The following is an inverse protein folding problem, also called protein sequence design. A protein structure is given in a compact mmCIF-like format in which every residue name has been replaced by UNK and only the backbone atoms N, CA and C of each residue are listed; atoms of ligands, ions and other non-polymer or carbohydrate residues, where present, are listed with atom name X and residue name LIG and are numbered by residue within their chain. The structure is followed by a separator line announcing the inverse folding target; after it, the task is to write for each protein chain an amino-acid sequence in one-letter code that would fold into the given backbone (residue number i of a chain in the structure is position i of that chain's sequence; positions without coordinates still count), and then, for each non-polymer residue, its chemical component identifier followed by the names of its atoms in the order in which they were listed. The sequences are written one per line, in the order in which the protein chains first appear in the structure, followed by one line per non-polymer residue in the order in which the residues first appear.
data_IF_313142366440
#
_entry.id   IF_313142366440
#
_cell.length_a   1.000
_cell.length_b   1.000
_cell.length_c   1.000
_cell.angle_alpha   90.00
_cell.angle_beta   90.00
_cell.angle_gamma   90.00
#
_symmetry.space_group_name_H-M   'P 1'
#
loop_
_entity.id
_entity.type
_entity.pdbx_description
1 polymer ?
#
# COMPACT_ATOMS: atom_id res chain seq x y z
N UNK A 1 31.12 32.42 18.71
CA UNK A 1 31.28 31.51 18.31
C UNK A 1 29.56 30.35 19.09
N UNK A 2 28.99 29.98 18.44
CA UNK A 2 28.07 29.23 18.39
C UNK A 2 26.78 28.85 17.47
N UNK A 3 26.89 27.97 16.83
CA UNK A 3 26.08 27.51 15.54
C UNK A 3 24.67 27.45 16.15
N UNK A 4 23.86 27.99 15.25
CA UNK A 4 22.07 27.76 15.08
C UNK A 4 21.95 26.00 13.99
N UNK A 5 22.07 24.96 14.93
CA UNK A 5 21.21 23.80 14.12
C UNK A 5 19.97 23.84 14.19
N UNK A 6 19.32 23.63 12.71
CA UNK A 6 17.88 23.50 12.54
C UNK A 6 17.46 22.32 12.91
N UNK A 7 16.53 22.22 13.79
CA UNK A 7 16.22 20.75 13.93
C UNK A 7 14.83 20.23 13.41
N UNK A 8 15.57 19.16 12.61
CA UNK A 8 14.60 18.51 11.62
C UNK A 8 13.39 17.70 12.49
N UNK A 9 12.24 18.58 12.21
CA UNK A 9 10.86 17.60 12.93
C UNK A 9 10.47 16.42 12.44
N UNK A 10 10.53 15.05 12.96
CA UNK A 10 10.21 13.99 12.21
C UNK A 10 9.06 13.65 11.79
N UNK A 11 8.66 12.43 10.73
CA UNK A 11 7.39 13.06 9.73
C UNK A 11 6.39 11.92 10.62
N UNK A 12 6.55 11.70 11.89
CA UNK A 12 5.22 11.08 12.73
C UNK A 12 4.14 12.72 13.39
N UNK A 13 4.80 13.52 13.06
CA UNK A 13 3.86 15.00 13.74
C UNK A 13 3.14 15.04 12.41
N UNK A 14 3.35 15.27 11.24
CA UNK A 14 3.10 15.30 10.37
C UNK A 14 1.27 14.52 9.71
N UNK A 15 1.68 12.88 10.22
CA UNK A 15 0.73 12.43 10.09
C UNK A 15 -0.11 12.69 11.03
N UNK A 16 -0.25 12.68 12.05
CA UNK A 16 -0.98 13.13 13.24
C UNK A 16 -2.10 14.36 13.10
N UNK A 17 -1.92 15.03 11.87
CA UNK A 17 -2.71 16.32 11.42
C UNK A 17 -3.33 15.70 10.16
N UNK A 18 -2.36 14.77 9.19
CA UNK A 18 -3.21 14.22 8.12
C UNK A 18 -4.58 13.40 8.65
N UNK A 19 -4.63 12.74 10.02
CA UNK A 19 -5.87 11.49 10.29
C UNK A 19 -6.75 11.86 11.42
N UNK A 20 -6.78 13.74 11.72
CA UNK A 20 -7.37 13.94 12.33
C UNK A 20 -8.08 12.89 14.14
N UNK A 21 -7.03 12.32 14.43
CA UNK A 21 -6.82 11.90 15.79
C UNK A 21 -6.35 12.34 16.73
N UNK A 22 -7.05 13.52 17.11
CA UNK A 22 -6.67 14.46 18.43
C UNK A 22 -7.16 13.77 19.10
N UNK A 23 -5.74 12.76 19.70
CA UNK A 23 -6.60 12.29 21.49
C UNK A 23 -6.51 13.77 22.48
N UNK A 24 -7.26 13.73 22.99
CA UNK A 24 -7.68 14.91 23.81
C UNK A 24 -7.65 14.40 25.05
N UNK A 25 -6.05 14.95 25.73
CA UNK A 25 -6.27 15.11 27.28
C UNK A 25 -6.70 16.39 28.03
N UNK A 26 -7.54 16.47 28.38
CA UNK A 26 -8.09 17.72 29.27
C UNK A 26 -7.87 19.05 28.88
N UNK A 27 -8.92 19.81 28.24
CA UNK A 27 -9.11 21.23 29.00
C UNK A 27 -10.26 21.73 28.01
N UNK A 28 -11.43 21.89 28.19
CA UNK A 28 -11.99 23.31 28.38
C UNK A 28 -12.96 23.10 27.40
N UNK A 29 -14.14 22.52 27.39
CA UNK A 29 -15.52 23.40 26.37
C UNK A 29 -15.38 24.63 26.32
N UNK A 30 -15.67 24.81 24.97
CA UNK A 30 -17.17 25.78 24.79
C UNK A 30 -17.62 25.52 23.38
N UNK A 31 -18.70 25.13 23.00
CA UNK A 31 -20.14 25.82 22.43
C UNK A 31 -20.07 24.88 20.50
N UNK A 32 -20.28 23.96 20.30
CA UNK A 32 -20.91 23.67 19.02
C UNK A 32 -22.33 22.99 19.26
N UNK A 33 -23.67 23.72 19.46
CA UNK A 33 -24.70 22.95 19.75
C UNK A 33 -25.04 22.43 18.33
N UNK A 34 -25.06 21.36 17.99
CA UNK A 34 -25.49 20.27 16.76
C UNK A 34 -26.63 19.55 17.28
N UNK A 35 -27.57 20.04 16.80
CA UNK A 35 -28.81 19.87 16.64
C UNK A 35 -29.20 18.10 17.73
N UNK A 36 -30.12 18.41 18.64
CA UNK A 36 -30.92 17.58 19.56
C UNK A 36 -31.75 16.64 18.56
N UNK A 37 -30.81 15.21 18.38
CA UNK A 37 -31.84 14.36 18.41
C UNK A 37 -31.98 13.85 20.14
N UNK A 38 -33.28 13.46 20.33
CA UNK A 38 -33.56 13.41 21.88
C UNK A 38 -33.49 11.94 21.78
N UNK A 39 -32.35 11.19 22.72
CA UNK A 39 -32.46 9.81 22.55
C UNK A 39 -33.09 9.27 24.46
N UNK A 40 -33.34 8.21 24.02
CA UNK A 40 -34.10 7.21 25.50
C UNK A 40 -33.41 6.15 25.84
N UNK A 41 -32.97 5.90 26.56
CA UNK A 41 -32.08 4.45 26.75
C UNK A 41 -32.91 3.74 28.01
N UNK A 42 -33.14 2.61 27.22
CA UNK A 42 -34.53 1.79 28.42
C UNK A 42 -33.36 1.25 29.30
N UNK A 43 -33.49 0.96 30.44
CA UNK A 43 -32.87 -0.18 31.08
C UNK A 43 -33.27 -1.33 31.33
N UNK A 44 -32.66 -2.19 30.30
CA UNK A 44 -33.02 -3.81 30.56
C UNK A 44 -32.38 -4.61 31.90
N UNK A 45 -32.80 -5.04 32.84
CA UNK A 45 -32.60 -5.81 33.49
C UNK A 45 -32.90 -7.15 33.05
N UNK A 46 -32.11 -7.79 32.90
CA UNK A 46 -32.10 -9.31 32.88
C UNK A 46 -32.67 -9.93 33.95
N UNK A 47 -33.95 -9.96 34.33
CA UNK A 47 -34.21 -11.04 35.41
C UNK A 47 -34.89 -12.17 34.83
N UNK A 48 -34.35 -12.88 33.91
CA UNK A 48 -34.44 -14.69 33.14
C UNK A 48 -33.52 -15.06 34.58
N UNK A 49 -34.45 -15.24 35.95
CA UNK A 49 -33.82 -16.19 36.88
C UNK A 49 -35.25 -17.49 36.42
N UNK A 50 -34.97 -18.03 35.17
CA UNK A 50 -35.59 -19.33 34.81
C UNK A 50 -33.88 -20.60 35.53
N UNK A 51 -34.49 -20.92 36.72
CA UNK A 51 -34.27 -22.10 37.17
C UNK A 51 -34.75 -23.06 36.73
N UNK A 52 -34.57 -23.50 35.48
CA UNK A 52 -34.49 -24.53 34.62
C UNK A 52 -33.67 -25.57 35.22
N UNK A 53 -32.97 -25.79 36.76
CA UNK A 53 -32.83 -26.61 37.55
C UNK A 53 -32.66 -27.76 37.03
N UNK A 54 -33.63 -28.05 36.12
CA UNK A 54 -33.98 -29.85 35.64
C UNK A 54 -33.13 -30.51 34.90
N UNK A 55 -32.23 -29.76 34.22
CA UNK A 55 -31.15 -30.53 33.53
C UNK A 55 -30.35 -31.53 34.60
N UNK A 56 -31.10 -32.17 34.45
CA UNK A 56 -30.63 -34.14 34.87
C UNK A 56 -29.06 -34.72 34.54
N UNK A 57 -28.08 -33.94 35.03
CA UNK A 57 -26.39 -34.17 34.56
C UNK A 57 -26.52 -35.80 34.81
N UNK A 58 -25.88 -36.42 33.52
CA UNK A 58 -25.67 -38.13 33.64
C UNK A 58 -24.25 -38.12 33.99
N UNK A 59 -24.17 -38.56 34.82
CA UNK A 59 -22.63 -39.18 35.73
C UNK A 59 -21.98 -40.17 34.21
N UNK A 60 -20.98 -39.58 33.92
CA UNK A 60 -20.24 -39.97 32.68
C UNK A 60 -19.07 -40.66 33.64
N UNK A 61 -19.44 -42.36 33.03
CA UNK A 61 -18.07 -43.56 33.91
C UNK A 61 -16.82 -42.66 34.00
N UNK A 62 -16.08 -42.54 35.25
CA UNK A 62 -15.25 -41.96 35.86
C UNK A 62 -13.87 -43.36 34.54
N UNK A 63 -13.88 -43.14 33.02
CA UNK A 63 -12.82 -44.15 32.56
C UNK A 63 -11.59 -43.01 33.84
N UNK A 64 -10.78 -43.97 34.84
CA UNK A 64 -9.60 -43.85 35.04
C UNK A 64 -8.69 -43.58 33.80
N UNK A 65 -8.64 -42.70 32.91
CA UNK A 65 -7.43 -42.63 32.11
C UNK A 65 -6.26 -42.34 32.95
N UNK A 66 -5.61 -43.09 33.50
CA UNK A 66 -4.12 -42.55 33.48
C UNK A 66 -3.23 -42.51 32.33
N UNK A 67 -3.11 -40.57 32.80
CA UNK A 67 -2.88 -40.41 31.22
C UNK A 67 -1.37 -40.84 31.69
N UNK A 68 -0.24 -41.72 30.29
CA UNK A 68 1.37 -41.85 30.68
C UNK A 68 1.78 -40.85 31.55
N UNK A 69 2.43 -41.02 32.98
CA UNK A 69 3.39 -39.67 33.05
C UNK A 69 4.51 -39.90 32.75
N UNK A 70 5.06 -39.27 31.35
CA UNK A 70 6.02 -39.89 30.44
C UNK A 70 6.73 -38.50 29.26
N UNK A 71 5.36 -37.82 29.35
CA UNK A 71 5.58 -37.02 27.93
C UNK A 71 5.14 -35.49 27.82
N UNK A 72 5.06 -35.23 29.42
CA UNK A 72 5.13 -33.20 29.21
C UNK A 72 6.97 -33.37 29.66
N UNK A 73 7.42 -33.68 28.78
CA UNK A 73 9.24 -32.84 28.61
C UNK A 73 8.95 -31.45 28.34
N UNK A 74 9.31 -30.55 29.50
CA UNK A 74 9.46 -28.95 29.31
C UNK A 74 10.52 -28.52 28.47
N UNK A 75 11.23 -29.40 28.18
CA UNK A 75 12.52 -29.20 27.22
C UNK A 75 11.96 -29.28 25.79
N UNK A 76 10.39 -30.44 25.55
CA UNK A 76 10.45 -30.42 24.33
C UNK A 76 9.22 -29.31 23.82
N UNK A 77 8.39 -29.01 24.88
CA UNK A 77 7.81 -27.77 24.70
C UNK A 77 8.54 -25.89 24.10
N UNK A 78 10.06 -25.91 25.00
CA UNK A 78 10.61 -24.99 24.71
C UNK A 78 11.14 -25.36 23.06
N UNK A 79 11.42 -26.67 22.76
CA UNK A 79 11.91 -26.73 21.60
C UNK A 79 10.99 -26.76 20.62
N UNK A 80 9.98 -26.96 20.65
CA UNK A 80 8.83 -26.91 19.75
C UNK A 80 8.40 -25.17 19.35
N UNK A 81 8.75 -24.44 20.34
CA UNK A 81 8.49 -22.77 20.08
C UNK A 81 9.70 -21.83 19.68
N UNK A 82 10.89 -22.97 20.03
CA UNK A 82 11.83 -22.28 19.32
C UNK A 82 12.11 -22.54 18.18
N UNK A 83 11.76 -23.60 17.32
CA UNK A 83 11.40 -23.84 15.77
C UNK A 83 10.29 -23.10 15.37
N UNK A 84 8.85 -23.05 15.87
CA UNK A 84 7.91 -21.98 15.51
C UNK A 84 8.58 -20.56 15.30
N UNK A 85 9.30 -19.84 16.23
CA UNK A 85 9.94 -18.85 16.24
C UNK A 85 11.13 -18.62 14.88
N UNK A 86 12.12 -20.08 14.80
CA UNK A 86 12.63 -19.64 13.66
C UNK A 86 12.50 -20.19 12.36
N UNK A 87 11.13 -20.75 12.36
CA UNK A 87 10.30 -20.97 10.87
C UNK A 87 9.61 -19.54 11.00
N UNK A 88 8.88 -18.87 11.81
CA UNK A 88 8.27 -17.56 11.28
C UNK A 88 9.46 -16.44 11.15
N UNK A 89 10.52 -16.95 11.42
CA UNK A 89 11.65 -15.86 11.27
C UNK A 89 12.24 -16.23 9.70
N UNK A 90 12.48 -17.06 9.16
CA UNK A 90 12.77 -17.72 8.10
C UNK A 90 11.76 -17.52 7.15
N UNK A 91 9.89 -17.08 7.22
CA UNK A 91 8.79 -17.36 6.27
C UNK A 91 9.38 -15.90 6.30
N UNK A 92 9.71 -14.59 7.79
CA UNK A 92 9.14 -13.48 7.25
C UNK A 92 10.67 -13.06 6.30
N UNK A 93 11.71 -13.66 6.37
CA UNK A 93 13.05 -13.40 5.63
C UNK A 93 12.80 -13.80 3.99
N UNK A 94 12.14 -15.02 3.76
CA UNK A 94 11.69 -15.05 2.55
C UNK A 94 10.51 -14.74 1.91
N UNK A 95 9.69 -13.92 2.49
CA UNK A 95 8.18 -13.24 2.31
C UNK A 95 8.32 -12.11 1.97
N UNK A 96 9.75 -11.48 2.48
CA UNK A 96 10.21 -9.98 1.69
C UNK A 96 10.52 -10.68 0.29
N UNK A 97 9.43 -10.81 -0.21
CA UNK A 97 9.37 -10.43 -2.17
C UNK A 97 9.51 -9.19 -2.22
N UNK A 98 11.04 -8.66 -2.46
CA UNK A 98 11.31 -7.51 -3.62
C UNK A 98 9.92 -6.94 -4.01
N UNK A 99 9.06 -5.47 -3.36
CA UNK A 99 7.95 -5.27 -4.44
C UNK A 99 8.58 -5.11 -5.62
N UNK A 100 7.91 -5.67 -6.85
CA UNK A 100 8.58 -5.64 -8.02
C UNK A 100 8.29 -5.09 -8.79
N UNK A 101 9.73 -4.01 -8.79
CA UNK A 101 9.27 -2.16 -9.38
C UNK A 101 9.42 -3.12 -10.50
N UNK A 102 8.44 -2.58 -11.48
CA UNK A 102 8.14 -3.11 -12.88
C UNK A 102 9.30 -1.98 -13.14
N UNK A 103 9.88 -2.41 -13.66
CA UNK A 103 11.22 -2.23 -14.36
C UNK A 103 10.73 -2.07 -15.71
N UNK A 104 10.83 -0.62 -16.17
CA UNK A 104 9.35 -0.18 -17.25
C UNK A 104 10.42 -1.28 -18.95
N UNK A 105 9.38 -1.97 -19.06
CA UNK A 105 9.63 -2.73 -20.41
C UNK A 105 10.46 -2.04 -21.65
N UNK A 106 11.43 -2.60 -22.00
CA UNK A 106 11.98 -2.10 -23.24
C UNK A 106 10.73 -2.22 -24.64
N UNK A 107 10.74 -0.82 -25.63
CA UNK A 107 9.83 -1.23 -26.64
C UNK A 107 9.69 -2.24 -27.27
N UNK A 108 10.64 -3.21 -27.63
CA UNK A 108 11.32 -3.96 -28.51
C UNK A 108 10.33 -5.36 -27.62
N UNK A 109 10.67 -5.34 -26.40
CA UNK A 109 9.88 -6.21 -25.41
C UNK A 109 8.08 -6.29 -25.16
N UNK A 110 7.81 -4.86 -25.06
CA UNK A 110 6.96 -4.77 -25.09
C UNK A 110 5.61 -4.87 -26.58
N UNK A 111 6.14 -4.34 -27.60
CA UNK A 111 5.43 -4.62 -28.56
C UNK A 111 5.79 -6.48 -29.14
N UNK A 112 6.60 -6.75 -28.75
CA UNK A 112 6.59 -8.80 -29.42
C UNK A 112 5.37 -9.15 -28.10
N UNK A 113 5.52 -8.95 -26.70
CA UNK A 113 4.57 -9.35 -25.92
C UNK A 113 3.44 -9.00 -26.28
N UNK A 114 2.86 -7.66 -26.81
CA UNK A 114 1.68 -7.33 -27.47
C UNK A 114 1.25 -7.98 -28.35
N UNK A 115 2.44 -8.54 -29.74
CA UNK A 115 1.59 -8.94 -30.95
C UNK A 115 1.45 -10.74 -30.16
N UNK A 116 2.37 -11.13 -29.52
CA UNK A 116 2.24 -12.44 -28.82
C UNK A 116 0.85 -12.77 -28.42
N UNK A 117 0.69 -12.25 -27.63
CA UNK A 117 -0.77 -11.54 -26.50
C UNK A 117 -1.99 -11.57 -27.66
N UNK A 118 -2.20 -10.97 -28.85
CA UNK A 118 -3.00 -10.73 -29.60
C UNK A 118 -3.23 -11.85 -30.83
N UNK A 119 -2.26 -12.92 -30.41
CA UNK A 119 -1.85 -13.70 -31.71
C UNK A 119 -1.70 -13.49 -32.94
N UNK A 120 -1.05 -12.24 -33.05
CA UNK A 120 -0.59 -11.66 -34.20
C UNK A 120 1.07 -12.06 -34.81
N UNK A 121 0.69 -13.69 -35.17
CA UNK A 121 2.11 -14.11 -35.45
C UNK A 121 2.87 -13.65 -36.62
N UNK A 122 2.25 -13.36 -37.68
CA UNK A 122 2.36 -13.50 -39.31
C UNK A 122 3.31 -11.73 -39.25
N UNK A 123 2.40 -10.82 -38.24
CA UNK A 123 2.95 -9.82 -37.81
C UNK A 123 4.28 -9.42 -37.01
N UNK A 124 4.36 -10.20 -35.87
CA UNK A 124 5.90 -10.61 -34.93
C UNK A 124 6.91 -10.61 -36.27
N UNK A 125 6.61 -11.92 -37.12
CA UNK A 125 7.71 -12.59 -37.53
C UNK A 125 8.03 -11.30 -38.71
N UNK A 126 7.46 -10.28 -39.53
CA UNK A 126 7.92 -9.49 -40.30
C UNK A 126 8.79 -8.79 -39.31
N UNK A 127 8.32 -7.99 -38.12
CA UNK A 127 8.95 -6.71 -37.15
C UNK A 127 9.91 -7.45 -36.74
N UNK A 128 10.10 -8.74 -36.01
CA UNK A 128 11.21 -8.97 -35.83
C UNK A 128 12.41 -9.23 -37.13
N UNK A 129 11.95 -9.89 -38.26
CA UNK A 129 13.00 -9.21 -39.60
C UNK A 129 13.47 -7.96 -40.04
N UNK A 130 12.41 -7.05 -39.80
CA UNK A 130 12.84 -5.54 -40.19
C UNK A 130 13.54 -5.22 -38.73
N UNK A 131 13.26 -5.74 -37.55
CA UNK A 131 14.04 -4.76 -36.53
C UNK A 131 15.33 -5.33 -36.47
N UNK A 132 15.53 -6.65 -36.64
CA UNK A 132 16.83 -7.35 -36.98
C UNK A 132 17.88 -7.25 -38.30
N UNK A 133 17.43 -6.66 -38.76
CA UNK A 133 17.85 -6.08 -40.20
C UNK A 133 18.04 -4.52 -39.90
N UNK A 134 17.52 -3.92 -38.98
CA UNK A 134 17.88 -2.39 -38.47
C UNK A 134 19.07 -2.02 -37.62
N UNK A 135 18.61 -3.34 -36.91
CA UNK A 135 20.25 -3.44 -35.96
C UNK A 135 21.29 -3.29 -36.70
N UNK A 136 21.22 -4.23 -37.88
CA UNK A 136 22.61 -5.19 -38.11
C UNK A 136 23.21 -3.92 -39.19
N UNK A 137 22.16 -3.11 -39.61
CA UNK A 137 22.64 -1.65 -40.43
C UNK A 137 23.05 -0.89 -39.80
N UNK A 138 23.40 -0.86 -38.29
CA UNK A 138 23.87 -0.03 -37.52
C UNK A 138 22.86 1.23 -37.54
N UNK A 139 21.56 1.69 -37.56
CA UNK A 139 20.66 2.52 -37.45
C UNK A 139 20.26 2.25 -35.56
N UNK A 140 21.36 2.93 -35.06
CA UNK A 140 21.56 2.66 -33.38
C UNK A 140 20.84 3.20 -33.09
N UNK A 141 19.91 4.38 -33.33
CA UNK A 141 18.91 5.28 -32.63
C UNK A 141 17.62 4.28 -32.23
N UNK A 142 17.63 3.51 -32.23
CA UNK A 142 16.67 2.22 -31.94
C UNK A 142 16.98 1.91 -30.40
N UNK A 143 18.17 1.61 -29.98
CA UNK A 143 18.69 1.48 -28.88
C UNK A 143 18.56 2.89 -28.30
N UNK A 144 18.37 4.20 -28.61
CA UNK A 144 17.35 5.19 -27.97
C UNK A 144 16.04 5.43 -27.74
N UNK A 145 15.13 4.29 -27.99
CA UNK A 145 13.78 4.41 -27.82
C UNK A 145 13.69 3.66 -26.58
N UNK A 146 13.79 4.64 -25.49
CA UNK A 146 13.75 4.33 -24.16
C UNK A 146 12.88 3.68 -23.71
N UNK A 147 12.53 3.41 -22.50
CA UNK A 147 11.60 2.37 -21.99
C UNK A 147 10.38 2.54 -22.06
N UNK A 148 9.24 1.70 -22.18
CA UNK A 148 8.05 2.15 -22.11
C UNK A 148 7.55 3.21 -20.98
N UNK A 149 6.89 4.07 -20.71
CA UNK A 149 6.73 4.50 -19.45
C UNK A 149 4.96 4.47 -19.42
N UNK A 150 5.17 4.16 -18.11
CA UNK A 150 3.63 4.04 -17.36
C UNK A 150 3.05 5.00 -17.79
N UNK A 151 1.66 4.60 -17.35
CA UNK A 151 0.63 5.70 -17.57
C UNK A 151 0.92 6.72 -16.65
N UNK A 152 1.05 6.69 -15.85
CA UNK A 152 1.01 7.15 -14.31
C UNK A 152 2.41 8.48 -14.36
N UNK A 153 3.96 7.97 -15.26
CA UNK A 153 4.75 8.71 -15.68
C UNK A 153 4.40 9.65 -16.67
N UNK A 154 3.48 9.25 -17.85
CA UNK A 154 3.10 9.79 -19.00
C UNK A 154 2.22 11.32 -18.15
N UNK A 155 1.41 10.65 -17.66
CA UNK A 155 0.59 11.95 -17.05
C UNK A 155 1.05 12.79 -16.02
N UNK A 156 2.19 12.64 -15.55
CA UNK A 156 3.10 13.46 -14.23
C UNK A 156 3.86 14.26 -15.32
N UNK A 157 4.20 13.85 -16.61
CA UNK A 157 5.06 14.48 -17.34
C UNK A 157 4.08 15.41 -18.01
N UNK A 158 3.01 15.11 -18.07
CA UNK A 158 1.99 16.28 -19.23
C UNK A 158 1.54 17.58 -17.89
N UNK A 159 1.04 16.99 -17.21
CA UNK A 159 1.05 17.88 -15.55
C UNK A 159 1.92 18.91 -15.73
N UNK A 160 2.98 18.62 -15.46
CA UNK A 160 3.98 19.40 -15.37
C UNK A 160 4.65 20.37 -16.74
N UNK A 161 4.18 19.88 -17.99
CA UNK A 161 4.19 20.57 -19.04
C UNK A 161 2.85 21.64 -19.00
N UNK A 162 1.63 20.91 -19.00
CA UNK A 162 0.54 21.75 -19.13
C UNK A 162 0.78 22.81 -17.69
N UNK A 163 1.50 22.88 -16.59
CA UNK A 163 1.44 23.42 -15.30
C UNK A 163 2.68 24.90 -16.14
N UNK A 164 3.39 24.51 -16.98
CA UNK A 164 4.69 25.53 -17.54
C UNK A 164 4.16 26.59 -18.57
N UNK A 165 2.95 25.39 -19.34
CA UNK A 165 2.72 26.04 -20.03
C UNK A 165 1.32 27.40 -19.80
N UNK A 166 0.93 27.25 -18.98
CA UNK A 166 -0.07 27.90 -18.18
C UNK A 166 0.64 29.04 -17.79
N UNK A 167 1.80 29.02 -17.09
CA UNK A 167 2.48 30.06 -16.42
C UNK A 167 3.26 30.85 -17.62
N UNK A 168 3.85 30.40 -18.74
CA UNK A 168 4.08 31.06 -19.89
C UNK A 168 3.22 32.10 -20.17
N UNK A 169 1.70 31.15 -20.64
CA UNK A 169 0.57 31.99 -20.88
C UNK A 169 0.19 33.40 -20.23
N UNK A 170 0.47 32.88 -18.82
CA UNK A 170 -0.01 33.93 -17.61
C UNK A 170 0.78 35.07 -18.13
N UNK A 171 2.62 34.98 -18.25
CA UNK A 171 3.47 35.86 -18.47
C UNK A 171 3.31 36.69 -19.79
N UNK A 172 2.55 36.06 -20.67
CA UNK A 172 2.72 36.80 -21.90
C UNK A 172 1.47 37.85 -22.06
N UNK A 173 0.02 37.04 -21.57
CA UNK A 173 -1.00 37.86 -21.45
C UNK A 173 -0.68 39.35 -20.50
N UNK A 174 0.26 38.90 -19.32
CA UNK A 174 0.54 40.57 -18.61
C UNK A 174 1.40 41.06 -19.40
N UNK A 175 2.17 40.37 -19.84
CA UNK A 175 3.49 41.15 -20.88
C UNK A 175 2.39 42.43 -22.21
N UNK A 176 1.51 41.39 -22.57
CA UNK A 176 0.79 42.09 -23.55
C UNK A 176 -0.41 43.28 -22.71
N UNK A 177 -1.34 43.19 -22.05
CA UNK A 177 -1.26 44.20 -21.36
C UNK A 177 -0.48 45.22 -20.65
N UNK A 178 0.80 45.21 -20.34
CA UNK A 178 1.62 46.21 -19.63
C UNK A 178 1.84 46.80 -21.29
N UNK A 179 2.02 46.09 -22.11
CA UNK A 179 2.40 47.36 -23.72
C UNK A 179 0.94 47.40 -23.98
N UNK A 180 -0.08 47.37 -23.70
CA UNK A 180 -1.58 47.85 -24.05
C UNK A 180 -1.49 49.22 -23.66
N UNK A 181 -1.07 49.33 -22.41
CA UNK A 181 -1.53 50.55 -21.47
C UNK A 181 -0.10 51.39 -21.65
N UNK A 182 0.79 51.41 -22.79
CA UNK A 182 1.61 52.77 -22.85
C UNK A 182 1.18 53.13 -24.26
#
# INVERSE_FOLDING_TARGET
MAAQREGITPPLRVLEEALGLGLTTAGDVEDAVAAEGTYYLEQVTITEASEDDDFEYEEIPDDNFSIPEGEEDLTKAMQMFQEQVTDSQILEQKTVLPSKREVPEVIEDFLCNFLIKMGMTRTLDCFQSEWYELIQKGVTEVSGAGNVPDVYSQNMLLENENKNLKKDLKHYKQAAEYVSFN
#
